data_IF_100860214099
#
_entry.id   IF_100860214099
#
_cell.length_a   1.000
_cell.length_b   1.000
_cell.length_c   1.000
_cell.angle_alpha   90.00
_cell.angle_beta   90.00
_cell.angle_gamma   90.00
#
_symmetry.space_group_name_H-M   'P 1'
#
loop_
_entity.id
_entity.type
_entity.pdbx_description
1 polymer ?
#
# COMPACT_ATOMS: atom_id res chain seq x y z
N UNK A 1 -22.15 27.43 -13.17
CA UNK A 1 -20.99 27.80 -13.43
C UNK A 1 -20.17 26.57 -13.04
N UNK A 2 -20.25 25.81 -13.73
CA UNK A 2 -19.45 24.42 -13.35
C UNK A 2 -17.82 24.85 -13.66
N UNK A 3 -16.95 24.86 -12.53
CA UNK A 3 -15.97 25.24 -12.30
C UNK A 3 -15.06 23.46 -13.51
N UNK A 4 -14.86 23.45 -14.55
CA UNK A 4 -14.08 22.61 -15.15
C UNK A 4 -13.37 22.21 -14.30
N UNK A 5 -13.05 20.95 -14.31
CA UNK A 5 -11.83 19.71 -13.74
C UNK A 5 -10.89 20.28 -15.02
N UNK A 6 -10.00 20.92 -14.69
CA UNK A 6 -8.58 20.83 -15.39
C UNK A 6 -8.55 19.23 -15.89
N UNK A 7 -8.56 19.06 -16.94
CA UNK A 7 -8.06 17.50 -17.59
C UNK A 7 -6.63 17.15 -16.90
N UNK A 8 -6.88 16.09 -16.08
CA UNK A 8 -4.93 15.81 -16.45
C UNK A 8 -3.90 15.57 -17.40
N UNK A 9 -3.20 16.26 -17.58
CA UNK A 9 -2.17 16.24 -18.84
C UNK A 9 -1.70 14.68 -18.89
N UNK A 10 -1.67 14.18 -18.09
CA UNK A 10 -1.06 12.64 -17.77
C UNK A 10 -2.17 11.19 -16.76
N UNK A 11 -1.77 10.35 -17.31
CA UNK A 11 -2.68 9.26 -16.42
C UNK A 11 -1.71 7.99 -16.56
N UNK A 12 -1.75 7.04 -15.48
CA UNK A 12 -0.79 5.61 -15.63
C UNK A 12 -0.51 5.18 -16.73
N UNK A 13 -1.91 5.20 -17.45
CA UNK A 13 -1.70 4.64 -19.04
C UNK A 13 -1.23 5.29 -19.92
N UNK A 14 -0.51 6.37 -19.89
CA UNK A 14 0.05 7.32 -20.91
C UNK A 14 1.52 7.91 -20.16
N UNK A 15 2.35 7.46 -19.41
CA UNK A 15 3.23 8.07 -18.69
C UNK A 15 4.15 7.56 -19.00
N UNK A 16 4.75 7.34 -20.41
CA UNK A 16 6.37 7.05 -20.42
C UNK A 16 6.79 6.64 -19.60
N UNK A 17 7.51 6.53 -18.52
CA UNK A 17 8.17 6.26 -17.61
C UNK A 17 7.74 4.86 -16.97
N UNK A 18 6.28 5.17 -17.27
CA UNK A 18 5.35 3.86 -16.64
C UNK A 18 5.38 2.56 -17.60
N UNK A 19 4.64 2.75 -18.75
CA UNK A 19 4.12 2.38 -20.12
C UNK A 19 5.79 1.63 -20.66
N UNK A 20 6.59 1.81 -20.71
CA UNK A 20 8.10 1.78 -20.87
C UNK A 20 8.54 0.53 -19.99
N UNK A 21 8.14 0.24 -18.63
CA UNK A 21 8.71 -0.34 -17.71
C UNK A 21 7.15 -1.47 -17.15
N UNK A 22 6.48 -1.44 -17.34
CA UNK A 22 4.87 -2.23 -16.87
C UNK A 22 3.97 -2.19 -17.94
N UNK A 23 3.29 -2.87 -18.17
CA UNK A 23 1.88 -3.33 -18.60
C UNK A 23 1.21 -2.90 -17.95
N UNK A 24 0.49 -1.79 -17.69
CA UNK A 24 -1.20 -1.05 -16.82
C UNK A 24 -2.10 -1.99 -17.46
N UNK A 25 -2.98 -2.95 -16.20
CA UNK A 25 -3.70 -4.37 -16.80
C UNK A 25 -5.21 -3.24 -16.40
N UNK A 26 -6.31 -4.31 -15.73
CA UNK A 26 -6.99 -4.13 -14.74
C UNK A 26 -6.99 -3.13 -13.86
N UNK A 27 -8.38 -2.13 -13.52
CA UNK A 27 -8.25 -1.09 -11.92
C UNK A 27 -8.62 -2.76 -10.96
N UNK A 28 -8.15 -2.69 -9.73
CA UNK A 28 -7.84 -3.88 -9.15
C UNK A 28 -8.91 -3.18 -7.89
N UNK A 29 -8.67 -1.73 -7.21
CA UNK A 29 -9.25 -0.94 -6.36
C UNK A 29 -9.59 0.36 -6.88
N UNK A 30 -10.37 1.05 -6.02
CA UNK A 30 -10.45 2.91 -6.46
C UNK A 30 -10.91 3.27 -4.85
N UNK A 31 -10.48 4.24 -4.49
CA UNK A 31 -10.92 4.88 -3.23
C UNK A 31 -10.50 6.27 -3.44
N UNK A 32 -11.15 6.94 -2.09
CA UNK A 32 -11.52 8.39 -2.55
C UNK A 32 -9.80 9.34 -3.13
N UNK A 33 -9.09 8.53 -2.50
CA UNK A 33 -7.27 9.23 -2.83
C UNK A 33 -6.52 8.53 -3.57
N UNK A 34 -6.82 6.90 -4.02
CA UNK A 34 -6.04 6.21 -4.98
C UNK A 34 -7.11 5.20 -5.69
N UNK A 35 -6.23 5.33 -6.74
CA UNK A 35 -6.79 4.15 -7.55
C UNK A 35 -5.42 3.01 -7.45
N UNK A 36 -6.18 1.54 -7.56
CA UNK A 36 -5.31 0.91 -8.40
C UNK A 36 -5.00 -0.21 -9.09
N UNK A 37 -4.42 -0.57 -9.64
CA UNK A 37 -4.04 -1.63 -11.12
C UNK A 37 -3.27 -2.73 -11.03
N UNK A 38 -3.54 -3.76 -11.67
CA UNK A 38 -2.90 -5.01 -11.44
C UNK A 38 -2.02 -4.30 -12.81
N UNK A 39 -0.33 -4.57 -12.29
CA UNK A 39 0.09 -4.55 -13.73
C UNK A 39 1.30 -5.63 -13.68
N UNK A 40 1.84 -5.76 -15.06
CA UNK A 40 3.03 -6.55 -15.38
C UNK A 40 4.01 -5.67 -15.86
N UNK A 41 5.31 -6.04 -15.15
CA UNK A 41 6.57 -5.31 -15.02
C UNK A 41 7.31 -6.49 -16.25
N UNK A 42 7.88 -5.46 -17.29
CA UNK A 42 8.29 -6.36 -18.77
C UNK A 42 9.49 -6.70 -18.92
N UNK A 43 10.57 -6.07 -18.03
CA UNK A 43 11.87 -7.47 -17.62
C UNK A 43 11.91 -8.88 -17.62
N UNK A 44 10.72 -9.06 -16.57
CA UNK A 44 10.69 -10.29 -16.15
C UNK A 44 9.24 -11.40 -15.77
N UNK A 45 8.35 -10.59 -16.31
CA UNK A 45 6.92 -11.08 -16.36
C UNK A 45 6.51 -10.68 -14.75
N UNK A 46 6.82 -10.23 -13.67
CA UNK A 46 6.70 -9.82 -12.39
C UNK A 46 5.22 -9.62 -12.34
N UNK A 47 4.34 -9.78 -11.43
CA UNK A 47 2.92 -9.35 -11.39
C UNK A 47 3.15 -8.46 -10.38
N UNK A 48 2.85 -7.16 -10.48
CA UNK A 48 3.07 -5.96 -9.14
C UNK A 48 0.87 -5.21 -9.26
N UNK A 49 1.03 -3.97 -8.00
CA UNK A 49 -0.04 -3.78 -8.34
C UNK A 49 0.61 -2.59 -8.35
N UNK A 50 0.36 -1.11 -9.05
CA UNK A 50 0.43 -0.09 -9.49
C UNK A 50 -0.80 0.49 -9.19
N UNK A 51 0.10 1.46 -7.64
CA UNK A 51 -0.99 2.42 -7.13
C UNK A 51 -0.44 3.36 -7.31
N UNK A 52 -1.79 4.31 -7.87
CA UNK A 52 -1.62 5.63 -8.61
C UNK A 52 -2.53 6.84 -6.95
N UNK A 53 -1.58 7.55 -6.72
CA UNK A 53 -2.13 8.28 -5.49
C UNK A 53 -2.10 9.53 -5.72
N UNK A 54 -3.58 10.27 -5.81
CA UNK A 54 -4.11 11.52 -6.02
C UNK A 54 -3.67 13.21 -4.83
N UNK A 55 -3.29 12.23 -3.96
CA UNK A 55 -2.88 13.42 -2.75
C UNK A 55 -1.37 13.27 -1.74
N UNK A 56 -0.78 14.31 -2.64
CA UNK A 56 0.56 14.78 -2.08
C UNK A 56 0.80 13.72 -0.73
N UNK A 57 0.12 14.38 0.21
CA UNK A 57 0.70 14.18 1.90
C UNK A 57 0.42 12.54 2.14
N UNK A 58 -0.67 11.86 1.17
CA UNK A 58 -0.77 10.35 1.45
C UNK A 58 0.46 9.69 0.91
N UNK A 59 0.50 10.20 -0.33
CA UNK A 59 1.73 9.57 -1.29
C UNK A 59 3.12 9.72 -1.03
N UNK A 60 3.23 10.63 0.08
CA UNK A 60 4.72 11.13 0.47
C UNK A 60 4.65 10.43 2.48
N UNK A 61 3.79 10.52 2.92
CA UNK A 61 3.55 9.21 4.05
C UNK A 61 4.01 7.99 3.77
N UNK A 62 3.43 7.50 2.54
CA UNK A 62 3.47 5.98 2.45
C UNK A 62 4.54 5.65 1.99
N UNK A 63 5.55 6.53 0.95
CA UNK A 63 7.02 6.17 0.24
C UNK A 63 7.58 5.88 1.49
N UNK A 64 7.93 7.12 2.12
CA UNK A 64 8.15 7.03 3.70
C UNK A 64 8.83 6.11 4.28
N UNK A 65 7.61 5.80 4.67
CA UNK A 65 6.88 4.77 5.72
C UNK A 65 7.29 3.17 5.05
N UNK A 66 7.16 2.98 3.89
CA UNK A 66 7.88 1.94 3.03
C UNK A 66 9.08 1.89 2.95
N UNK A 67 9.81 2.47 2.66
CA UNK A 67 11.50 2.88 2.26
C UNK A 67 11.91 2.50 3.81
N UNK A 68 11.10 3.13 5.21
CA UNK A 68 11.89 2.63 6.30
C UNK A 68 11.84 1.21 6.74
N UNK A 69 10.33 0.68 6.22
CA UNK A 69 9.87 -0.83 6.38
C UNK A 69 9.97 -2.34 5.41
N UNK A 70 11.46 -1.05 4.20
CA UNK A 70 11.89 -2.23 3.63
C UNK A 70 12.62 -3.45 4.60
N UNK A 71 12.20 -4.76 3.98
CA UNK A 71 12.94 -6.12 4.11
C UNK A 71 12.00 -6.81 5.67
N UNK A 72 10.71 -5.89 6.03
CA UNK A 72 10.00 -6.43 7.05
C UNK A 72 9.17 -7.42 6.22
N UNK A 73 8.58 -8.45 7.02
CA UNK A 73 8.06 -9.93 5.93
C UNK A 73 6.46 -9.85 5.88
N UNK A 74 6.27 -9.38 6.72
CA UNK A 74 4.88 -8.63 6.95
C UNK A 74 4.49 -7.39 6.94
N UNK A 75 4.98 -6.39 6.52
CA UNK A 75 4.98 -5.59 5.44
C UNK A 75 4.88 -5.64 4.18
N UNK A 76 4.00 -5.01 2.70
CA UNK A 76 3.70 -5.08 1.38
C UNK A 76 5.55 -4.30 1.30
N UNK A 77 5.95 -5.01 -0.20
CA UNK A 77 7.15 -4.47 -0.78
C UNK A 77 6.70 -3.27 -1.50
N UNK A 78 8.11 -1.92 -1.41
CA UNK A 78 7.51 -1.14 -2.01
C UNK A 78 8.97 -1.51 -3.42
N UNK A 79 8.44 -1.46 -4.90
CA UNK A 79 9.83 -2.06 -5.46
C UNK A 79 10.67 -0.93 -6.12
N UNK A 80 9.53 0.27 -6.58
CA UNK A 80 10.25 1.28 -7.14
C UNK A 80 8.80 2.98 -6.78
N UNK A 81 8.84 3.93 -7.13
CA UNK A 81 8.16 4.97 -7.43
C UNK A 81 7.99 5.58 -8.43
N UNK A 82 7.08 6.20 -9.03
CA UNK A 82 7.45 7.62 -10.32
C UNK A 82 6.38 8.61 -9.24
N UNK A 83 7.34 9.53 -9.54
CA UNK A 83 6.71 10.56 -8.66
C UNK A 83 7.49 12.45 -9.15
N UNK A 84 6.69 12.96 -9.37
CA UNK A 84 7.07 14.66 -10.05
C UNK A 84 5.95 15.32 -8.90
N UNK A 85 7.07 16.76 -9.33
CA UNK A 85 6.15 18.05 -8.74
C UNK A 85 4.47 18.10 -9.69
N UNK A 86 3.75 18.69 -9.13
CA UNK A 86 2.76 18.84 -9.94
C UNK A 86 1.63 17.19 -10.33
N UNK A 87 2.11 16.66 -10.35
CA UNK A 87 1.63 15.07 -10.36
C UNK A 87 1.41 14.04 -9.33
N UNK A 88 0.84 12.80 -10.04
CA UNK A 88 0.19 12.18 -8.94
C UNK A 88 1.33 11.20 -8.74
N UNK A 89 1.47 10.82 -7.58
CA UNK A 89 2.33 9.50 -7.56
C UNK A 89 1.88 8.11 -7.65
N UNK A 90 2.85 7.07 -8.62
CA UNK A 90 2.38 5.91 -8.80
C UNK A 90 3.61 4.91 -8.06
N UNK A 91 2.65 4.32 -6.95
CA UNK A 91 3.71 3.32 -6.02
C UNK A 91 3.56 1.86 -6.79
N UNK A 92 4.72 1.21 -7.32
CA UNK A 92 5.31 -0.02 -7.21
C UNK A 92 4.64 -0.92 -6.31
N UNK A 93 4.20 -1.99 -6.15
CA UNK A 93 4.31 -2.82 -5.01
C UNK A 93 4.53 -3.94 -4.79
N UNK A 94 4.31 -5.12 -4.84
CA UNK A 94 4.06 -6.64 -4.26
C UNK A 94 2.33 -6.96 -4.37
N UNK A 95 2.32 -7.66 -5.70
CA UNK A 95 1.10 -8.04 -5.38
C UNK A 95 0.73 -9.24 -4.99
N UNK A 96 -0.28 -8.93 -3.72
CA UNK A 96 -1.28 -9.68 -3.33
C UNK A 96 -2.39 -10.37 -3.44
N UNK A 97 -2.69 -11.53 -3.88
CA UNK A 97 -4.20 -12.22 -4.76
C UNK A 97 -5.44 -11.76 -3.83
N UNK A 98 -5.20 -11.62 -2.10
CA UNK A 98 -6.77 -11.15 -1.62
C UNK A 98 -6.10 -10.54 -0.34
N UNK A 99 -7.25 -9.63 0.66
CA UNK A 99 -7.38 -9.28 1.96
C UNK A 99 -8.17 -9.83 2.86
N UNK A 100 -7.60 -9.57 4.08
CA UNK A 100 -8.44 -10.46 5.14
C UNK A 100 -9.91 -10.06 5.04
N UNK A 101 -10.66 -8.99 4.87
CA UNK A 101 -12.07 -8.64 4.52
C UNK A 101 -12.74 -9.67 3.78
N UNK A 102 -12.07 -9.75 2.49
CA UNK A 102 -12.57 -10.68 1.19
C UNK A 102 -12.80 -11.87 2.11
N UNK A 103 -11.82 -12.83 3.03
CA UNK A 103 -11.77 -13.83 3.48
C UNK A 103 -12.33 -13.82 4.09
N UNK A 104 -12.80 -12.91 5.11
CA UNK A 104 -14.02 -12.94 6.16
C UNK A 104 -15.49 -12.96 5.51
N UNK A 105 -15.36 -12.20 4.49
CA UNK A 105 -16.97 -12.20 3.63
C UNK A 105 -17.15 -13.61 3.08
N UNK A 106 -16.22 -14.06 2.29
CA UNK A 106 -16.38 -15.79 2.02
C UNK A 106 -16.38 -16.95 2.74
N UNK A 107 -15.96 -16.55 4.08
CA UNK A 107 -15.79 -17.70 4.87
C UNK A 107 -17.91 -17.33 5.44
N UNK A 108 -18.32 -16.11 5.86
CA UNK A 108 -19.52 -15.96 6.39
C UNK A 108 -20.48 -16.12 5.22
N UNK A 109 -20.87 -16.17 3.83
CA UNK A 109 -21.38 -16.76 2.64
C UNK A 109 -21.21 -17.99 2.70
N UNK A 110 -20.17 -18.67 3.07
CA UNK A 110 -20.06 -19.97 2.29
C UNK A 110 -20.39 -20.94 4.01
N UNK A 111 -20.48 -20.50 4.90
CA UNK A 111 -21.10 -20.61 6.28
C UNK A 111 -19.82 -22.02 6.93
N UNK A 112 -18.75 -21.55 6.30
CA UNK A 112 -16.97 -21.97 6.60
C UNK A 112 -16.54 -21.54 7.43
N UNK A 113 -16.26 -21.99 8.72
CA UNK A 113 -15.73 -21.27 9.44
C UNK A 113 -14.16 -20.76 8.83
N UNK A 114 -13.14 -19.68 9.37
CA UNK A 114 -11.91 -19.73 8.85
C UNK A 114 -11.33 -20.70 10.25
N UNK A 115 -10.19 -21.63 9.82
CA UNK A 115 -9.48 -22.29 10.61
C UNK A 115 -8.53 -21.93 11.42
N UNK A 116 -9.07 -22.28 13.27
CA UNK A 116 -8.17 -21.41 14.00
C UNK A 116 -7.05 -21.30 13.77
N UNK A 117 -6.12 -22.27 13.67
CA UNK A 117 -4.76 -22.33 12.96
C UNK A 117 -4.17 -20.79 11.69
N UNK A 118 -5.43 -20.60 11.22
CA UNK A 118 -4.78 -19.51 10.24
C UNK A 118 -4.61 -18.28 11.44
N UNK A 119 -6.12 -17.99 12.15
CA UNK A 119 -6.53 -17.40 12.49
C UNK A 119 -5.07 -16.75 13.19
N UNK A 120 -4.61 -17.88 14.17
CA UNK A 120 -3.49 -17.53 14.84
C UNK A 120 -2.17 -17.04 13.93
N UNK A 121 -2.05 -17.87 13.07
CA UNK A 121 -1.11 -17.59 12.52
C UNK A 121 -1.12 -16.12 11.60
N UNK A 122 -1.77 -15.73 11.14
CA UNK A 122 -2.41 -13.78 10.33
C UNK A 122 -2.24 -13.13 12.13
N UNK A 123 -2.48 -13.39 12.87
CA UNK A 123 -2.89 -12.63 14.44
C UNK A 123 -0.88 -12.70 14.58
N UNK A 124 0.02 -13.55 14.60
CA UNK A 124 1.48 -13.76 14.42
C UNK A 124 1.78 -12.62 13.53
N UNK A 125 1.61 -12.65 12.40
CA UNK A 125 1.81 -11.68 11.31
C UNK A 125 1.23 -10.48 11.05
N UNK A 126 0.18 -9.94 11.77
CA UNK A 126 -0.01 -8.36 12.02
C UNK A 126 0.68 -8.05 13.26
N UNK A 127 0.92 -8.91 14.04
CA UNK A 127 2.16 -8.40 15.62
C UNK A 127 3.28 -7.98 15.27
N UNK A 128 3.72 -8.99 14.45
CA UNK A 128 5.16 -8.85 13.69
C UNK A 128 4.94 -7.47 12.46
N UNK A 129 4.30 -7.15 11.96
CA UNK A 129 3.90 -6.06 10.77
C UNK A 129 4.19 -4.61 11.74
N UNK A 130 3.15 -4.48 12.81
CA UNK A 130 3.29 -3.70 13.60
C UNK A 130 4.85 -3.31 14.52
N UNK A 131 5.09 -4.90 15.24
CA UNK A 131 6.47 -4.47 15.65
C UNK A 131 7.29 -3.44 14.91
N UNK A 132 7.63 -3.81 13.57
CA UNK A 132 8.68 -3.36 12.26
C UNK A 132 7.90 -1.76 12.62
N UNK A 133 7.01 -1.66 12.01
CA UNK A 133 6.17 -0.07 12.20
C UNK A 133 6.82 0.63 13.43
N UNK A 134 6.44 -0.32 14.56
CA UNK A 134 6.69 0.90 15.65
C UNK A 134 8.06 0.82 16.36
N UNK A 135 8.91 0.08 15.62
CA UNK A 135 10.63 0.17 16.25
C UNK A 135 11.17 0.89 15.25
N UNK A 136 10.52 1.34 13.97
CA UNK A 136 10.54 2.15 12.90
C UNK A 136 10.02 3.95 13.57
N UNK A 137 9.40 4.09 14.77
CA UNK A 137 8.54 4.96 15.19
C UNK A 137 7.56 5.29 14.30
N UNK A 138 7.15 4.64 13.19
CA UNK A 138 6.08 4.51 12.24
C UNK A 138 4.37 3.96 13.42
N UNK A 139 3.55 4.82 13.30
CA UNK A 139 2.12 4.18 13.78
C UNK A 139 1.13 4.30 12.26
N UNK A 140 0.72 2.85 12.26
CA UNK A 140 -0.69 3.01 10.95
C UNK A 140 -1.39 3.38 10.82
N UNK A 141 -1.97 3.36 11.78
CA UNK A 141 -3.65 4.27 11.70
C UNK A 141 -4.82 3.99 10.98
N UNK A 142 -4.65 3.27 10.12
CA UNK A 142 -5.71 2.86 8.92
C UNK A 142 -5.68 0.84 9.42
N UNK A 143 -5.77 0.55 10.45
CA UNK A 143 -5.21 -1.09 10.66
C UNK A 143 -6.96 -1.15 10.33
N UNK A 144 -7.20 -2.48 9.14
CA UNK A 144 -8.37 -2.87 8.49
C UNK A 144 -8.05 -4.07 8.07
N UNK A 145 -9.54 -5.48 8.21
CA UNK A 145 -9.25 -6.11 7.31
C UNK A 145 -8.69 -5.52 5.40
N UNK A 146 -9.07 -5.05 5.23
CA UNK A 146 -9.25 -4.51 3.80
C UNK A 146 -7.37 -4.55 3.55
N UNK A 147 -6.67 -3.79 4.65
CA UNK A 147 -5.27 -3.10 4.96
C UNK A 147 -4.33 -4.41 4.99
N UNK A 148 -5.09 -5.57 5.42
CA UNK A 148 -4.40 -6.91 5.77
C UNK A 148 -4.11 -7.89 4.77
N UNK A 149 -2.91 -8.16 3.34
CA UNK A 149 -2.96 -8.62 2.17
C UNK A 149 -2.58 -9.65 2.35
N UNK A 150 -3.21 -10.30 1.70
CA UNK A 150 -2.61 -12.07 1.71
C UNK A 150 -1.88 -12.61 0.22
N UNK A 151 -0.99 -13.22 0.63
CA UNK A 151 -0.17 -13.76 -0.59
C UNK A 151 -0.50 -15.15 -1.05
N UNK A 152 -0.76 -16.03 -2.22
CA UNK A 152 -0.91 -17.51 -2.34
C UNK A 152 -0.32 -18.16 -1.48
N UNK A 153 0.50 -17.96 -1.15
CA UNK A 153 1.26 -18.88 0.15
C UNK A 153 0.98 -18.98 1.98
N UNK A 154 -0.72 -17.81 1.98
CA UNK A 154 -1.06 -17.36 2.69
C UNK A 154 0.05 -16.42 3.69
N UNK A 155 0.64 -15.76 3.33
CA UNK A 155 1.56 -14.93 3.90
C UNK A 155 1.00 -13.66 4.21
N UNK A 156 0.30 -12.45 5.09
CA UNK A 156 -0.05 -12.11 5.52
C UNK A 156 0.78 -10.51 5.79
N UNK A 157 0.14 -9.81 5.11
CA UNK A 157 1.24 -8.29 5.36
C UNK A 157 0.27 -7.05 5.23
N UNK A 158 1.12 -6.30 6.08
CA UNK A 158 0.17 -5.09 6.21
C UNK A 158 0.25 -3.85 5.27
N UNK A 159 -0.36 -3.44 4.27
CA UNK A 159 -0.72 -2.31 3.15
C UNK A 159 -1.30 -1.31 3.81
N UNK A 160 -0.95 0.04 2.86
CA UNK A 160 -2.30 1.39 2.68
C UNK A 160 -1.70 2.48 3.87
N UNK A 161 -0.44 2.25 3.41
CA UNK A 161 0.08 3.35 4.81
C UNK A 161 0.09 4.98 4.59
N UNK A 162 -0.55 5.13 3.61
CA UNK A 162 -1.33 6.97 3.39
C UNK A 162 -1.83 8.00 4.46
N UNK A 163 -1.96 7.11 5.51
CA UNK A 163 -2.62 7.72 6.89
C UNK A 163 -1.54 7.42 8.21
N UNK A 164 -0.27 6.71 8.08
CA UNK A 164 0.91 6.81 8.49
C UNK A 164 1.24 8.05 9.55
N UNK A 165 1.59 7.99 11.00
CA UNK A 165 2.66 9.00 11.81
C UNK A 165 3.52 9.00 12.01
N UNK A 166 4.94 9.29 11.85
CA UNK A 166 5.88 9.44 11.98
C UNK A 166 6.17 9.60 13.17
N UNK A 167 6.06 9.33 14.16
CA UNK A 167 6.29 10.07 15.83
C UNK A 167 7.49 10.67 16.05
N UNK A 168 8.64 10.05 15.14
CA UNK A 168 9.77 10.70 15.17
C UNK A 168 9.51 12.36 14.94
N UNK A 169 8.79 12.21 13.73
CA UNK A 169 8.38 14.40 13.37
C UNK A 169 7.77 14.18 14.81
N UNK A 170 6.77 14.29 15.29
CA UNK A 170 6.28 14.89 16.46
C UNK A 170 6.94 14.61 17.59
N UNK A 171 7.95 14.53 18.01
CA UNK A 171 8.94 14.57 18.96
C UNK A 171 10.08 15.11 18.47
N UNK A 172 10.34 15.66 17.25
CA UNK A 172 11.24 16.43 16.86
C UNK A 172 10.27 17.72 17.07
N UNK A 173 9.52 18.17 16.49
CA UNK A 173 8.85 19.36 16.30
C UNK A 173 7.98 19.71 18.01
N UNK A 174 7.86 18.79 18.89
CA UNK A 174 7.33 18.91 20.27
C UNK A 174 8.97 19.58 21.08
N UNK A 175 9.59 18.28 21.08
CA UNK A 175 11.02 18.54 22.08
C UNK A 175 12.47 19.51 21.69
N UNK A 176 12.22 19.54 20.11
CA UNK A 176 13.16 20.40 19.75
C UNK A 176 14.85 19.94 20.28
N UNK A 177 15.31 19.13 19.58
CA UNK A 177 16.94 18.51 19.90
C UNK A 177 17.61 19.38 19.38
N UNK A 178 18.03 20.15 20.05
CA UNK A 178 19.29 20.93 19.74
C UNK A 178 20.33 20.30 19.96
N UNK A 179 21.33 19.96 19.14
CA UNK A 179 22.19 18.94 18.63
C UNK A 179 23.35 20.36 19.46
#
# INVERSE_FOLDING_TARGET
MELGRATKSWSIHTRSEIIGKYKVMERIGSGAYADVYRGRRLSDDLTVALKEIHDYQSAFREIEALQMLQGSPNVVVLHEYFWRDDEDAVLVLEYLTTDLATVISNAAKEGIPIPVGELKRWMIQILCGLDACHRNMIVHRDLKPSNLLISDCGVLKLADFGQVNLIALIIFILFGFST
#
